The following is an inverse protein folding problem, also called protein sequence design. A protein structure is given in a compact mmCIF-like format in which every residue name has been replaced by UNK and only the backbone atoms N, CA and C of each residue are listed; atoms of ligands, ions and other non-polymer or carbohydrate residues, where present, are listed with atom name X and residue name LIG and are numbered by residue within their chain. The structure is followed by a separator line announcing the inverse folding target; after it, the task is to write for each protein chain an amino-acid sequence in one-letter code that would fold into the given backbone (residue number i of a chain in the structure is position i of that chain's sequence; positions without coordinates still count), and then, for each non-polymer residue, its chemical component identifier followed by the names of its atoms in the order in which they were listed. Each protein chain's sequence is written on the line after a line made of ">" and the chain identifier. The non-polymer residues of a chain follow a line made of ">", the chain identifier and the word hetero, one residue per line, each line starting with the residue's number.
data_IF_754677844503
#
_entry.id   IF_754677844503
#
_cell.length_a   1.000
_cell.length_b   1.000
_cell.length_c   1.000
_cell.angle_alpha   90.00
_cell.angle_beta   90.00
_cell.angle_gamma   90.00
#
_symmetry.space_group_name_H-M   'P 1'
#
loop_
_entity.id
_entity.type
_entity.pdbx_description
1 polymer ?
#
# COMPACT_ATOMS: atom_id res chain seq x y z
N UNK A 1 36.15 -38.74 -38.04
CA UNK A 1 34.80 -38.79 -37.53
C UNK A 1 34.28 -37.78 -37.41
N UNK A 2 32.68 -37.05 -37.50
CA UNK A 2 31.92 -36.46 -37.18
C UNK A 2 32.19 -36.30 -35.55
N UNK A 3 32.18 -34.75 -34.86
CA UNK A 3 32.71 -34.79 -33.34
C UNK A 3 30.99 -34.90 -32.86
N UNK A 4 30.58 -35.50 -32.03
CA UNK A 4 29.07 -35.53 -31.68
C UNK A 4 28.72 -33.84 -31.43
N UNK A 5 27.22 -34.09 -31.65
CA UNK A 5 26.14 -33.26 -31.31
C UNK A 5 26.96 -32.34 -30.12
N UNK A 6 26.95 -31.00 -29.97
CA UNK A 6 26.79 -30.41 -28.47
C UNK A 6 25.14 -30.83 -27.68
N UNK A 7 25.35 -30.89 -26.12
CA UNK A 7 24.27 -31.63 -25.46
C UNK A 7 23.68 -30.16 -25.06
N UNK A 8 22.24 -30.29 -25.27
CA UNK A 8 20.94 -29.79 -24.90
C UNK A 8 21.51 -28.39 -23.77
N UNK A 9 21.20 -27.40 -24.14
CA UNK A 9 20.84 -26.62 -22.84
C UNK A 9 20.49 -26.71 -21.32
N UNK A 10 20.61 -26.84 -19.88
CA UNK A 10 20.21 -27.09 -19.35
C UNK A 10 18.50 -26.52 -19.07
N UNK A 11 17.74 -27.10 -19.05
CA UNK A 11 16.54 -26.38 -19.14
C UNK A 11 15.46 -24.70 -17.86
N UNK A 12 15.11 -24.40 -17.67
CA UNK A 12 14.89 -23.22 -17.08
C UNK A 12 14.52 -23.94 -15.45
N UNK A 13 15.16 -23.08 -14.94
CA UNK A 13 15.03 -23.25 -13.09
C UNK A 13 13.56 -23.31 -13.05
N UNK A 14 13.71 -24.35 -11.80
CA UNK A 14 12.01 -24.67 -11.52
C UNK A 14 11.32 -23.08 -10.73
N UNK A 15 9.99 -22.82 -11.53
CA UNK A 15 9.17 -21.96 -10.50
C UNK A 15 9.25 -21.59 -9.55
N UNK A 16 9.54 -20.18 -8.51
CA UNK A 16 9.66 -20.44 -7.37
C UNK A 16 8.06 -20.86 -6.60
N UNK A 17 7.91 -21.42 -6.08
CA UNK A 17 6.65 -22.29 -5.19
C UNK A 17 6.08 -21.04 -4.76
N UNK A 18 4.75 -20.58 -5.50
CA UNK A 18 3.87 -19.66 -4.59
C UNK A 18 3.39 -20.06 -3.22
N UNK A 19 3.87 -19.46 -1.94
CA UNK A 19 2.63 -19.32 -0.58
C UNK A 19 1.36 -19.79 -0.94
N UNK A 20 0.84 -21.30 -0.65
CA UNK A 20 -0.30 -21.77 -0.65
C UNK A 20 -1.12 -20.86 -0.53
N UNK A 21 -1.91 -20.65 -1.79
CA UNK A 21 -3.43 -19.94 -1.47
C UNK A 21 -4.47 -20.55 -1.26
N UNK A 22 -4.22 -21.91 -1.41
CA UNK A 22 -5.54 -22.97 -1.51
C UNK A 22 -6.56 -22.27 -0.06
N UNK A 23 -7.71 -22.17 0.16
CA UNK A 23 -8.23 -21.73 1.37
C UNK A 23 -8.40 -23.25 2.25
N UNK A 24 -7.88 -22.69 3.12
CA UNK A 24 -7.29 -23.81 4.39
C UNK A 24 -8.75 -24.72 4.71
N UNK A 25 -8.68 -26.05 4.25
CA UNK A 25 -9.48 -26.91 4.89
C UNK A 25 -9.71 -27.35 5.85
N UNK A 26 -10.62 -26.53 6.88
CA UNK A 26 -10.21 -26.56 7.90
C UNK A 26 -11.60 -27.36 8.56
N UNK A 27 -11.41 -27.98 9.52
CA UNK A 27 -12.60 -28.87 10.24
C UNK A 27 -13.77 -28.06 10.02
N UNK A 28 -14.95 -28.51 10.67
CA UNK A 28 -16.70 -27.89 10.87
C UNK A 28 -16.15 -27.35 12.27
N UNK A 29 -15.38 -27.98 13.34
CA UNK A 29 -15.50 -27.77 14.54
C UNK A 29 -14.27 -26.06 14.56
N UNK A 30 -13.24 -26.46 13.81
CA UNK A 30 -12.56 -25.34 13.66
C UNK A 30 -12.81 -23.97 12.52
N UNK A 31 -13.65 -24.34 11.79
CA UNK A 31 -14.32 -22.95 11.57
C UNK A 31 -15.69 -22.01 12.30
N UNK A 32 -16.48 -23.40 12.89
CA UNK A 32 -16.63 -22.54 13.92
C UNK A 32 -15.96 -21.80 14.97
N UNK A 33 -14.68 -22.41 15.35
CA UNK A 33 -13.63 -21.68 16.12
C UNK A 33 -13.42 -20.20 15.91
N UNK A 34 -12.96 -20.38 14.31
CA UNK A 34 -12.56 -18.81 13.50
C UNK A 34 -13.35 -18.11 13.68
N UNK A 35 -15.42 -18.42 12.73
CA UNK A 35 -16.21 -17.61 13.21
C UNK A 35 -16.30 -16.87 14.08
N UNK A 36 -16.29 -17.81 15.18
CA UNK A 36 -16.35 -16.76 16.69
C UNK A 36 -15.12 -15.98 16.80
N UNK A 37 -14.15 -16.35 16.43
CA UNK A 37 -12.67 -15.44 16.87
C UNK A 37 -12.60 -14.23 15.92
N UNK A 38 -13.15 -14.04 13.91
CA UNK A 38 -13.56 -13.65 13.38
C UNK A 38 -14.22 -12.74 14.11
N UNK A 39 -15.50 -12.75 14.77
CA UNK A 39 -16.79 -11.83 15.25
C UNK A 39 -15.92 -11.18 16.48
N UNK A 40 -15.03 -11.84 17.47
CA UNK A 40 -14.52 -11.04 18.49
C UNK A 40 -13.44 -10.07 18.26
N UNK A 41 -13.09 -10.48 16.87
CA UNK A 41 -11.83 -9.41 15.90
C UNK A 41 -12.70 -8.07 15.67
N UNK A 42 -13.79 -8.25 14.82
CA UNK A 42 -14.50 -7.29 14.73
C UNK A 42 -15.09 -6.39 15.41
N UNK A 43 -15.28 -6.79 16.78
CA UNK A 43 -16.18 -6.69 18.02
C UNK A 43 -15.09 -5.28 18.56
N UNK A 44 -13.34 -5.78 18.64
CA UNK A 44 -12.72 -5.47 19.14
C UNK A 44 -12.17 -5.30 20.53
N UNK A 45 -10.76 -5.08 21.31
CA UNK A 45 -11.01 -5.34 22.71
C UNK A 45 -10.13 -4.29 23.37
N UNK A 46 -10.59 -4.21 24.54
CA UNK A 46 -9.86 -2.80 25.28
C UNK A 46 -8.39 -3.24 25.98
N UNK A 47 -7.37 -3.19 25.08
CA UNK A 47 -5.96 -3.05 26.04
C UNK A 47 -5.57 -2.26 27.20
N UNK A 48 -4.58 -2.98 27.86
CA UNK A 48 -3.85 -2.15 29.07
C UNK A 48 -3.15 -0.65 28.07
N UNK A 49 -2.96 0.21 28.74
CA UNK A 49 -2.39 1.43 28.31
C UNK A 49 -0.64 0.96 28.64
N UNK A 50 0.20 1.23 27.71
CA UNK A 50 1.42 0.80 27.88
C UNK A 50 2.57 2.02 27.41
N UNK A 51 3.87 2.50 28.44
CA UNK A 51 4.43 2.84 27.54
C UNK A 51 5.39 2.34 26.16
N UNK A 52 5.07 3.28 25.09
CA UNK A 52 5.89 2.33 23.78
C UNK A 52 7.32 3.20 23.70
N UNK A 53 8.38 2.55 24.02
CA UNK A 53 9.65 2.97 23.42
C UNK A 53 9.79 3.15 21.60
N UNK A 54 9.76 4.20 21.36
CA UNK A 54 9.63 3.60 19.54
C UNK A 54 11.01 4.09 19.41
N UNK A 55 12.17 3.24 18.80
CA UNK A 55 13.22 3.86 18.47
C UNK A 55 13.21 3.59 17.05
N UNK A 56 12.29 3.48 16.41
CA UNK A 56 12.04 3.10 14.67
C UNK A 56 12.88 4.73 13.84
N UNK A 57 12.35 5.58 14.52
CA UNK A 57 13.05 7.40 13.91
C UNK A 57 14.12 6.73 13.42
N UNK A 58 14.60 7.76 11.99
CA UNK A 58 16.12 7.83 11.68
C UNK A 58 17.05 8.19 12.38
N UNK A 59 18.40 7.45 12.25
CA UNK A 59 19.45 8.10 13.33
C UNK A 59 20.30 9.31 12.65
N UNK A 60 19.79 10.71 12.74
CA UNK A 60 20.28 11.65 12.17
C UNK A 60 22.08 12.10 12.79
N UNK A 61 22.97 11.73 12.02
CA UNK A 61 24.24 12.10 12.46
C UNK A 61 24.42 13.51 12.81
N UNK A 62 24.91 13.34 14.05
CA UNK A 62 25.12 14.74 14.89
C UNK A 62 26.46 15.40 14.16
N UNK A 63 27.15 15.43 13.12
CA UNK A 63 28.46 15.45 12.65
C UNK A 63 28.54 16.60 11.98
N UNK A 64 28.13 17.79 11.76
CA UNK A 64 29.13 18.80 11.03
C UNK A 64 28.13 19.77 10.22
N UNK A 65 27.71 20.90 10.23
CA UNK A 65 27.30 21.54 9.27
C UNK A 65 26.73 22.11 9.27
N UNK A 66 26.25 23.83 10.18
CA UNK A 66 25.28 24.63 10.01
C UNK A 66 24.89 24.96 8.69
N UNK A 67 23.40 25.49 9.05
CA UNK A 67 22.48 26.24 7.87
C UNK A 67 21.02 26.08 8.85
N UNK A 68 21.17 27.07 9.69
CA UNK A 68 19.32 27.61 9.71
C UNK A 68 19.29 28.36 8.84
N UNK A 69 17.38 28.02 8.47
CA UNK A 69 16.60 28.63 7.66
C UNK A 69 15.04 28.46 8.01
N UNK A 70 14.79 29.26 8.76
CA UNK A 70 13.07 29.46 9.29
C UNK A 70 12.70 29.92 7.58
N UNK A 71 11.68 30.03 7.40
CA UNK A 71 10.74 31.11 5.93
C UNK A 71 10.09 30.06 5.63
N UNK A 72 8.94 29.97 4.81
CA UNK A 72 7.91 31.24 4.98
C UNK A 72 7.47 31.69 3.49
N UNK A 73 6.26 30.99 3.41
CA UNK A 73 5.07 31.41 2.32
C UNK A 73 5.51 32.05 0.87
N UNK A 74 4.94 31.31 -0.36
CA UNK A 74 4.19 31.99 -0.94
C UNK A 74 4.73 31.88 -2.20
N UNK A 75 3.65 31.56 -3.17
CA UNK A 75 3.64 32.21 -4.93
C UNK A 75 3.63 31.36 -6.19
N UNK A 76 2.52 31.15 -6.54
CA UNK A 76 2.68 31.18 -8.21
C UNK A 76 3.38 31.01 -8.74
N UNK A 77 3.01 29.59 -9.73
CA UNK A 77 3.47 29.75 -11.70
C UNK A 77 2.66 28.74 -12.41
N UNK A 78 1.52 29.48 -12.63
CA UNK A 78 0.81 28.87 -14.21
C UNK A 78 1.74 28.75 -15.11
N UNK A 79 0.97 27.85 -15.43
CA UNK A 79 1.44 27.21 -17.00
C UNK A 79 2.08 25.67 -17.40
N UNK A 80 1.41 25.14 -17.91
CA UNK A 80 0.25 24.77 -18.96
C UNK A 80 0.78 24.07 -19.96
N UNK A 81 -0.51 22.66 -20.43
CA UNK A 81 -0.20 21.92 -21.80
C UNK A 81 -0.78 20.81 -20.62
N UNK A 82 -1.63 20.48 -21.49
CA UNK A 82 -2.56 19.11 -21.25
C UNK A 82 -2.13 17.95 -21.07
N UNK A 83 -2.38 17.08 -20.52
CA UNK A 83 -2.15 15.98 -20.24
C UNK A 83 -3.83 15.22 -20.60
N UNK A 84 -3.97 15.46 -22.11
CA UNK A 84 -4.98 14.22 -22.74
C UNK A 84 -4.69 13.23 -22.41
N UNK A 85 -5.11 12.16 -22.06
CA UNK A 85 -4.90 11.28 -22.76
C UNK A 85 -3.92 9.47 -21.54
N UNK A 86 -4.30 9.26 -20.74
CA UNK A 86 -3.76 7.66 -20.01
C UNK A 86 -3.44 8.17 -19.11
N UNK A 87 -3.83 7.75 -18.10
CA UNK A 87 -3.16 7.82 -16.63
C UNK A 87 -2.25 7.03 -16.69
N UNK A 88 -1.25 7.04 -15.58
CA UNK A 88 0.41 6.77 -15.15
C UNK A 88 0.06 5.46 -14.87
N UNK A 89 0.45 4.50 -15.81
CA UNK A 89 0.81 3.00 -15.62
C UNK A 89 1.05 2.63 -14.06
N UNK A 90 0.30 2.85 -12.92
CA UNK A 90 1.17 2.91 -11.82
C UNK A 90 0.22 2.19 -10.71
N UNK A 91 -1.35 2.04 -10.74
CA UNK A 91 -1.92 1.45 -9.76
C UNK A 91 -3.00 0.48 -9.87
N UNK A 92 -2.08 -0.55 -10.60
CA UNK A 92 -3.08 -2.10 -10.54
C UNK A 92 -4.50 -1.73 -10.71
N UNK A 93 -4.91 -1.77 -12.00
CA UNK A 93 -6.71 -1.64 -12.53
C UNK A 93 -7.50 -0.92 -11.43
N UNK A 94 -6.80 -0.50 -10.37
CA UNK A 94 -7.97 0.31 -8.90
C UNK A 94 -8.54 1.34 -9.48
N UNK A 95 -8.24 1.77 -10.75
CA UNK A 95 -9.13 3.04 -10.87
C UNK A 95 -9.47 2.58 -12.77
N UNK A 96 -9.56 1.55 -12.69
CA UNK A 96 -9.86 1.31 -14.57
C UNK A 96 -11.13 1.98 -14.75
N UNK A 97 -11.82 1.88 -14.22
CA UNK A 97 -13.13 2.67 -13.98
C UNK A 97 -13.61 4.02 -14.04
N UNK A 98 -12.18 4.87 -13.71
CA UNK A 98 -12.38 6.37 -13.47
C UNK A 98 -12.95 6.51 -11.79
N UNK A 99 -12.24 8.30 -11.11
CA UNK A 99 -13.06 8.25 -9.87
C UNK A 99 -13.65 8.29 -9.72
N UNK A 100 -14.32 7.77 -8.39
CA UNK A 100 -15.73 8.14 -8.20
C UNK A 100 -15.63 9.74 -7.92
N UNK A 101 -16.30 10.14 -8.61
CA UNK A 101 -16.39 11.85 -7.99
C UNK A 101 -17.55 12.24 -7.21
N UNK A 102 -17.00 12.75 -6.04
CA UNK A 102 -17.82 13.79 -4.98
C UNK A 102 -18.85 14.57 -5.37
N UNK A 103 -20.01 14.60 -4.82
CA UNK A 103 -20.91 15.48 -5.10
C UNK A 103 -20.55 17.07 -4.24
N UNK A 104 -20.55 18.10 -5.18
CA UNK A 104 -19.66 18.67 -4.55
C UNK A 104 -20.38 19.74 -3.35
N UNK A 105 -19.55 20.10 -2.58
CA UNK A 105 -19.88 20.91 -1.20
C UNK A 105 -20.61 21.88 -1.45
N UNK A 106 -21.65 22.47 -2.35
CA UNK A 106 -22.51 23.72 -2.12
C UNK A 106 -23.95 23.31 -1.90
N UNK A 107 -24.04 23.28 -0.56
CA UNK A 107 -25.34 23.75 0.28
C UNK A 107 -25.35 23.67 1.36
N UNK A 108 -24.63 24.02 2.08
CA UNK A 108 -24.57 24.06 4.11
C UNK A 108 -25.26 25.21 3.83
N UNK A 109 -26.21 25.88 3.10
CA UNK A 109 -27.05 27.44 3.28
C UNK A 109 -26.75 27.71 5.31
N UNK A 110 -26.09 28.95 5.55
CA UNK A 110 -26.33 29.42 6.67
C UNK A 110 -27.78 29.50 7.17
N UNK A 111 -27.90 28.51 8.19
CA UNK A 111 -29.14 28.52 9.01
C UNK A 111 -29.03 28.35 10.53
N UNK A 112 -28.53 29.20 11.03
CA UNK A 112 -28.41 28.91 13.00
C UNK A 112 -27.26 30.02 12.99
N UNK A 113 -27.85 31.82 12.91
CA UNK A 113 -27.75 32.46 14.01
C UNK A 113 -28.43 34.12 13.54
#
# INVERSE_FOLDING_TARGET
>A
MPAPPPPPPPGPPPPPTLVNTQKPNTSRSEQQGRNALLSDICKGSKLKKTVTNDRSGPLLDRGGGGGGGGGGGGGGGTGGGGFGGGAPSGLGGLFAGGMPKLRSAASRESNGR
#
